data_IF_460684222870
#
_entry.id   IF_460684222870
#
_cell.length_a   1.000
_cell.length_b   1.000
_cell.length_c   1.000
_cell.angle_alpha   90.00
_cell.angle_beta   90.00
_cell.angle_gamma   90.00
#
_symmetry.space_group_name_H-M   'P 1'
#
loop_
_entity.id
_entity.type
_entity.pdbx_description
1 polymer ?
#
# COMPACT_ATOMS: atom_id res chain seq x y z
N UNK A 1 18.52 -1.81 13.73
CA UNK A 1 17.20 -2.29 13.36
C UNK A 1 16.13 -2.17 11.88
N UNK A 2 16.27 -3.26 11.33
CA UNK A 2 14.94 -2.79 10.60
C UNK A 2 13.97 -3.01 10.40
N UNK A 3 13.03 -1.28 10.14
CA UNK A 3 12.16 -1.49 10.79
C UNK A 3 10.61 -2.13 9.61
N UNK A 4 10.20 -3.08 9.71
CA UNK A 4 9.36 -3.82 8.43
C UNK A 4 7.96 -3.13 8.96
N UNK A 5 7.79 -2.54 7.75
CA UNK A 5 6.41 -1.48 8.03
C UNK A 5 6.45 -0.42 8.23
N UNK A 6 7.34 0.50 8.20
CA UNK A 6 8.16 1.83 7.97
C UNK A 6 7.60 2.29 6.38
N UNK A 7 6.72 3.22 6.66
CA UNK A 7 6.15 3.50 4.92
C UNK A 7 6.39 4.88 5.00
N UNK A 8 6.06 5.25 3.34
CA UNK A 8 5.82 7.03 2.87
C UNK A 8 4.72 6.48 2.29
N UNK A 9 4.08 7.82 1.72
CA UNK A 9 2.87 8.09 0.40
C UNK A 9 3.79 9.13 -0.08
N UNK A 10 3.65 8.62 -1.81
CA UNK A 10 4.43 9.92 -2.66
C UNK A 10 3.32 9.75 -3.59
N UNK A 11 3.36 11.32 -4.61
CA UNK A 11 3.47 10.92 -6.13
C UNK A 11 3.73 10.06 -6.48
N UNK A 12 2.38 9.12 -7.55
CA UNK A 12 3.44 8.37 -8.32
C UNK A 12 4.31 8.97 -9.49
N UNK A 13 4.90 7.94 -10.08
CA UNK A 13 6.13 8.49 -11.00
C UNK A 13 5.76 9.19 -11.95
N UNK A 14 4.45 8.80 -12.11
CA UNK A 14 3.56 9.13 -13.78
C UNK A 14 2.30 8.92 -12.87
N UNK A 15 1.92 9.82 -12.12
CA UNK A 15 0.57 9.76 -11.96
C UNK A 15 -0.59 9.99 -13.04
N UNK A 16 -1.20 9.54 -13.29
CA UNK A 16 -3.24 9.28 -13.83
C UNK A 16 -4.21 9.74 -12.45
N UNK A 17 -5.36 9.92 -12.86
CA UNK A 17 -6.44 10.28 -12.49
C UNK A 17 -6.82 9.00 -11.53
N UNK A 18 -6.76 7.59 -12.15
CA UNK A 18 -6.56 6.59 -11.40
C UNK A 18 -5.44 6.10 -10.53
N UNK A 19 -4.29 6.22 -10.70
CA UNK A 19 -3.23 5.87 -9.44
C UNK A 19 -2.08 7.25 -9.70
N UNK A 20 -2.73 8.07 -8.58
CA UNK A 20 -2.32 9.48 -8.25
C UNK A 20 -0.91 9.17 -7.18
N UNK A 21 -1.03 7.92 -6.37
CA UNK A 21 -0.02 8.02 -5.63
C UNK A 21 0.11 6.82 -5.20
N UNK A 22 1.79 6.13 -4.32
CA UNK A 22 2.08 5.65 -4.33
C UNK A 22 2.74 4.99 -2.89
N UNK A 23 2.49 4.03 -2.15
CA UNK A 23 2.92 4.10 -0.97
C UNK A 23 4.34 3.15 -1.23
N UNK A 24 5.08 3.50 -0.48
CA UNK A 24 6.68 2.45 -0.15
C UNK A 24 7.19 2.28 1.35
N UNK A 25 7.04 1.05 1.40
CA UNK A 25 6.60 0.02 2.54
C UNK A 25 8.02 -0.64 2.32
N UNK A 26 8.71 -0.38 3.71
CA UNK A 26 10.11 -0.54 4.30
C UNK A 26 9.78 -2.17 4.73
N UNK A 27 10.77 -3.21 3.98
CA UNK A 27 10.50 -4.82 4.47
C UNK A 27 11.63 -5.49 3.83
N UNK A 28 12.05 -6.43 4.89
CA UNK A 28 13.08 -7.35 4.67
C UNK A 28 14.83 -6.29 4.35
N UNK A 29 14.39 -5.15 4.45
CA UNK A 29 15.55 -4.30 3.69
C UNK A 29 15.50 -3.52 2.41
N UNK A 30 14.47 -4.47 1.67
CA UNK A 30 13.81 -4.00 0.61
C UNK A 30 13.16 -2.38 0.92
N UNK A 31 12.82 -2.09 -0.29
CA UNK A 31 11.36 -0.96 -0.44
C UNK A 31 10.54 -1.42 -1.49
N UNK A 32 9.43 -2.19 -0.74
CA UNK A 32 8.15 -2.31 -1.84
C UNK A 32 7.27 -1.40 -2.17
N UNK A 33 6.77 -1.37 -3.54
CA UNK A 33 6.17 -0.50 -3.97
C UNK A 33 4.49 -0.62 -4.22
N UNK A 34 3.69 0.06 -4.13
CA UNK A 34 2.18 -0.13 -4.46
C UNK A 34 2.00 1.05 -4.03
N UNK A 35 0.51 0.44 -5.62
CA UNK A 35 0.28 1.77 -6.13
C UNK A 35 -1.20 1.96 -5.07
N UNK A 36 -1.43 3.39 -4.64
CA UNK A 36 -2.73 4.16 -4.24
C UNK A 36 -3.26 4.14 -5.15
N UNK A 37 -4.53 3.35 -5.66
CA UNK A 37 -5.61 3.44 -6.67
C UNK A 37 -6.52 4.65 -6.62
N UNK A 38 -7.64 5.55 -7.07
CA UNK A 38 -8.55 6.30 -7.04
C UNK A 38 -9.44 5.72 -7.39
N UNK A 39 -10.96 5.28 -7.41
CA UNK A 39 -11.59 4.93 -8.39
C UNK A 39 -12.72 5.72 -8.54
N UNK A 40 -13.49 5.46 -9.76
CA UNK A 40 -14.61 6.49 -10.16
C UNK A 40 -15.83 6.84 -8.97
N UNK A 41 -15.90 6.02 -8.09
CA UNK A 41 -16.81 6.85 -6.98
C UNK A 41 -15.96 7.86 -5.71
N UNK A 42 -14.96 7.79 -6.39
CA UNK A 42 -14.09 8.88 -5.31
C UNK A 42 -13.02 7.97 -4.19
N UNK A 43 -13.00 6.81 -3.75
CA UNK A 43 -12.41 6.40 -2.85
C UNK A 43 -11.18 5.26 -3.36
N UNK A 44 -10.14 5.21 -2.47
CA UNK A 44 -8.77 4.59 -2.24
C UNK A 44 -8.90 3.10 -2.32
N UNK A 45 -7.76 2.70 -3.45
CA UNK A 45 -7.38 1.42 -2.74
C UNK A 45 -5.64 0.61 -2.92
N UNK A 46 -5.90 0.00 -2.46
CA UNK A 46 -4.44 -0.51 -2.52
C UNK A 46 -3.98 -1.65 -3.18
N UNK A 47 -2.74 -1.52 -4.09
CA UNK A 47 -2.07 -2.30 -5.06
C UNK A 47 -3.35 -2.36 -6.09
N UNK A 48 -2.92 -3.62 -6.44
CA UNK A 48 -3.71 -4.51 -8.19
C UNK A 48 -5.12 -4.84 -7.89
N UNK A 49 -6.35 -4.39 -8.37
CA UNK A 49 -7.73 -4.58 -8.46
C UNK A 49 -7.83 -5.95 -8.07
N UNK A 50 -8.62 -6.32 -6.64
CA UNK A 50 -8.72 -7.73 -6.11
C UNK A 50 -10.49 -7.38 -5.90
N UNK A 51 -11.06 -8.81 -6.55
CA UNK A 51 -12.78 -9.13 -6.24
C UNK A 51 -12.67 -8.48 -4.35
N UNK A 52 -13.60 -7.93 -4.26
CA UNK A 52 -13.86 -7.76 -2.65
C UNK A 52 -13.00 -6.81 -1.48
N UNK A 53 -12.15 -6.21 -2.60
CA UNK A 53 -11.07 -5.41 -1.49
C UNK A 53 -11.63 -4.30 -0.93
N UNK A 54 -10.99 -4.10 0.06
CA UNK A 54 -11.46 -2.73 0.95
C UNK A 54 -11.03 -1.45 -0.15
N UNK A 55 -11.68 -0.62 -0.14
CA UNK A 55 -12.02 0.88 -0.07
C UNK A 55 -12.08 1.76 0.68
N UNK A 56 -11.64 3.09 0.95
CA UNK A 56 -11.84 3.87 1.77
C UNK A 56 -11.33 5.46 1.20
N UNK A 57 -12.32 5.98 2.49
CA UNK A 57 -12.68 7.74 1.86
C UNK A 57 -11.16 8.65 1.32
N UNK A 58 -10.25 8.30 2.40
CA UNK A 58 -8.84 8.74 2.65
C UNK A 58 -8.09 8.07 2.60
N UNK A 59 -6.91 8.55 2.41
CA UNK A 59 -5.42 8.01 2.04
C UNK A 59 -5.06 7.34 3.85
N UNK A 60 -5.53 8.33 4.58
CA UNK A 60 -5.37 8.70 6.40
C UNK A 60 -6.10 7.14 6.64
N UNK A 61 -7.21 6.86 6.34
CA UNK A 61 -8.09 5.78 6.72
C UNK A 61 -7.35 4.21 5.97
N UNK A 62 -7.22 4.34 4.68
CA UNK A 62 -6.22 3.18 4.67
C UNK A 62 -5.02 2.97 5.23
N UNK A 63 -4.02 4.46 5.83
CA UNK A 63 -3.06 3.63 6.48
C UNK A 63 -3.85 3.31 8.25
N UNK A 64 -4.52 3.63 8.76
CA UNK A 64 -4.77 3.63 9.69
C UNK A 64 -5.51 1.75 9.82
N UNK A 65 -6.39 1.67 8.92
CA UNK A 65 -6.88 0.40 8.47
C UNK A 65 -5.54 -0.65 8.68
N UNK A 66 -4.35 -0.25 8.00
CA UNK A 66 -3.40 -0.99 7.51
C UNK A 66 -2.44 -1.03 9.06
N UNK A 67 -2.71 -0.35 9.95
CA UNK A 67 -1.77 -0.88 11.05
C UNK A 67 -2.25 -1.57 11.57
N UNK A 68 -3.89 -2.26 11.70
CA UNK A 68 -4.24 -3.60 12.60
C UNK A 68 -4.30 -4.70 11.20
N UNK A 69 -4.73 -4.51 10.29
CA UNK A 69 -4.57 -5.24 9.14
C UNK A 69 -3.56 -5.70 7.84
N UNK A 70 -2.72 -6.33 8.32
CA UNK A 70 -1.61 -6.65 7.30
C UNK A 70 -1.70 -6.56 5.65
N UNK A 71 -0.48 -5.86 5.20
CA UNK A 71 -0.82 -6.11 3.29
C UNK A 71 -0.04 -6.74 3.06
N UNK A 72 -0.83 -7.61 1.76
CA UNK A 72 0.02 -8.53 1.46
C UNK A 72 0.95 -8.01 0.18
N UNK A 73 1.72 -8.57 0.16
CA UNK A 73 3.78 -8.51 -0.40
C UNK A 73 3.60 -9.17 -1.36
N UNK A 74 4.24 -9.21 -2.77
CA UNK A 74 4.77 -9.75 -3.18
C UNK A 74 6.47 -9.58 -3.81
N UNK A 75 7.33 -9.86 -2.74
CA UNK A 75 8.76 -9.52 -3.53
C UNK A 75 9.06 -10.41 -4.70
N UNK A 76 9.30 -9.63 -6.22
CA UNK A 76 9.51 -10.45 -7.54
C UNK A 76 10.28 -11.20 -6.77
N UNK A 77 10.30 -12.68 -7.21
CA UNK A 77 11.12 -13.91 -7.21
C UNK A 77 11.13 -14.56 -6.01
N UNK A 78 9.81 -14.56 -5.58
CA UNK A 78 9.33 -15.94 -4.37
C UNK A 78 8.13 -15.93 -4.91
N UNK A 79 7.14 -17.02 -4.38
CA UNK A 79 6.54 -17.64 -4.33
C UNK A 79 5.74 -16.69 -2.78
N UNK A 80 6.54 -16.63 -2.23
CA UNK A 80 5.74 -16.46 -0.58
C UNK A 80 5.18 -14.77 -0.09
N UNK A 81 4.00 -15.04 0.07
CA UNK A 81 3.01 -14.37 0.37
C UNK A 81 3.82 -13.57 1.86
N UNK A 82 4.52 -12.28 1.81
CA UNK A 82 4.19 -11.64 2.65
C UNK A 82 3.30 -11.29 3.62
N UNK A 83 3.31 -10.67 4.69
CA UNK A 83 1.84 -10.01 5.52
C UNK A 83 3.19 -8.96 6.35
N UNK A 84 2.66 -7.68 6.12
CA UNK A 84 3.24 -6.53 7.12
C UNK A 84 2.08 -5.72 7.33
N UNK A 85 2.28 -5.00 8.45
CA UNK A 85 1.54 -3.98 8.90
C UNK A 85 2.05 -2.22 8.64
N UNK A 86 1.44 -1.49 8.79
CA UNK A 86 1.88 -0.38 8.70
C UNK A 86 2.11 0.33 10.42
N UNK A 87 3.97 0.91 10.32
CA UNK A 87 4.25 1.39 11.44
C UNK A 87 3.59 3.22 11.52
N UNK A 88 2.85 3.55 12.40
CA UNK A 88 3.25 4.85 12.53
C UNK A 88 4.04 5.14 14.07
N UNK A 89 5.10 5.82 14.06
CA UNK A 89 5.88 5.88 15.65
C UNK A 89 5.33 7.44 15.34
#
# INVERSE_FOLDING_TARGET
>A
MKQNGAFLVRYSSKPTNEIPYTMCVAFDGRVLNSHIRLKSNGYYALGKEKGGEKTFSTISDLIRYHQEVPIEINPSGTKNLFRVCLLVT
#
